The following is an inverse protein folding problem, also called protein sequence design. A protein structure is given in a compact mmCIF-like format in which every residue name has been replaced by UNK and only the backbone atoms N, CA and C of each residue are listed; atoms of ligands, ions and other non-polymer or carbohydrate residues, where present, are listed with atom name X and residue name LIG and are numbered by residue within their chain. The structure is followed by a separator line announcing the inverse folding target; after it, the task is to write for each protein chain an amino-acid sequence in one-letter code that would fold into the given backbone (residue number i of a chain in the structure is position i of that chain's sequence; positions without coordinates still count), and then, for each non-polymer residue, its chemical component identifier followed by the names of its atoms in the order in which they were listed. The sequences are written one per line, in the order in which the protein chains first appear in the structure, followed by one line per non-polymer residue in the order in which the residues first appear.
data_IF_126352035923
#
_entry.id   IF_126352035923
#
_cell.length_a   1.000
_cell.length_b   1.000
_cell.length_c   1.000
_cell.angle_alpha   90.00
_cell.angle_beta   90.00
_cell.angle_gamma   90.00
#
_symmetry.space_group_name_H-M   'P 1'
#
loop_
_entity.id
_entity.type
_entity.pdbx_description
1 polymer ?
#
# COMPACT_ATOMS: atom_id res chain seq x y z
N UNK A 1 -13.39 16.32 -9.53
CA UNK A 1 -13.56 15.24 -9.18
C UNK A 1 -12.11 14.33 -8.74
N UNK A 2 -11.67 12.87 -7.77
CA UNK A 2 -10.90 11.97 -7.79
C UNK A 2 -10.62 11.73 -8.90
N UNK A 3 -9.44 11.36 -9.30
CA UNK A 3 -9.20 10.25 -10.61
C UNK A 3 -8.60 9.20 -9.73
N UNK A 4 -9.00 7.77 -9.88
CA UNK A 4 -8.82 6.94 -8.86
C UNK A 4 -7.58 5.95 -9.61
N UNK A 5 -6.69 5.17 -9.10
CA UNK A 5 -5.39 5.13 -9.29
C UNK A 5 -5.31 3.67 -8.23
N UNK A 6 -5.15 2.96 -9.31
CA UNK A 6 -4.20 1.33 -8.16
C UNK A 6 -2.78 1.48 -8.49
N UNK A 7 -2.36 1.27 -7.43
CA UNK A 7 -1.10 0.88 -6.43
C UNK A 7 -0.26 -0.03 -6.04
N UNK A 8 0.94 -0.70 -6.22
CA UNK A 8 0.98 -1.88 -6.25
C UNK A 8 2.34 -1.58 -5.19
N UNK A 9 2.01 -2.13 -3.91
CA UNK A 9 3.09 -2.51 -3.04
C UNK A 9 3.37 -3.91 -3.13
N UNK A 10 4.47 -4.20 -4.46
CA UNK A 10 5.16 -5.54 -4.31
C UNK A 10 6.36 -5.57 -3.52
N UNK A 11 6.22 -7.41 -2.43
CA UNK A 11 7.23 -7.43 -1.15
C UNK A 11 7.78 -8.78 -1.86
N UNK A 12 9.06 -8.95 -1.69
CA UNK A 12 10.23 -10.09 -2.35
C UNK A 12 10.06 -10.88 -1.33
N UNK A 13 10.42 -12.06 -0.95
CA UNK A 13 10.97 -12.99 0.46
C UNK A 13 11.80 -12.23 1.31
N UNK A 14 12.51 -11.16 0.92
CA UNK A 14 13.25 -10.13 1.34
C UNK A 14 12.69 -9.29 2.56
N UNK A 15 11.81 -9.10 2.32
CA UNK A 15 10.92 -7.74 2.36
C UNK A 15 10.99 -5.99 2.06
N UNK A 16 11.80 -6.76 0.85
CA UNK A 16 12.05 -5.54 -0.12
C UNK A 16 11.03 -4.59 -0.84
N UNK A 17 10.58 -4.07 -1.14
CA UNK A 17 9.51 -2.94 -1.81
C UNK A 17 10.33 -2.95 -3.26
N UNK A 18 9.35 -3.51 -4.67
CA UNK A 18 9.37 -2.38 -5.71
C UNK A 18 9.54 -1.12 -5.68
N UNK A 19 10.35 -0.45 -6.60
CA UNK A 19 10.32 1.32 -6.66
C UNK A 19 10.31 1.25 -7.99
N UNK A 20 9.61 1.99 -8.73
CA UNK A 20 9.63 2.28 -10.33
C UNK A 20 10.04 3.88 -10.64
N UNK A 21 10.98 4.50 -11.50
CA UNK A 21 10.93 5.53 -11.88
C UNK A 21 10.28 6.29 -12.62
N UNK A 22 9.62 7.15 -12.53
CA UNK A 22 8.98 7.71 -13.77
C UNK A 22 9.60 7.48 -14.72
N UNK A 23 9.45 7.67 -15.94
CA UNK A 23 9.77 8.17 -16.75
C UNK A 23 9.56 9.50 -17.63
N UNK A 24 10.67 10.11 -18.70
CA UNK A 24 10.61 11.27 -18.80
C UNK A 24 9.39 12.18 -19.80
N UNK A 25 9.32 13.33 -19.23
CA UNK A 25 7.94 13.56 -19.75
C UNK A 25 6.37 13.53 -19.49
N UNK A 26 6.72 12.23 -18.59
CA UNK A 26 5.87 12.72 -17.35
C UNK A 26 5.38 13.52 -16.32
N UNK A 27 4.65 14.02 -15.78
CA UNK A 27 4.59 14.97 -14.25
C UNK A 27 5.57 13.76 -13.05
N UNK A 28 6.40 14.94 -12.78
CA UNK A 28 7.45 14.16 -11.98
C UNK A 28 8.29 13.10 -12.12
N UNK A 29 8.44 13.52 -13.92
CA UNK A 29 9.98 12.76 -14.29
C UNK A 29 10.71 12.49 -13.60
N UNK A 30 11.58 11.17 -13.37
CA UNK A 30 12.80 10.55 -12.32
C UNK A 30 12.51 10.87 -10.89
N UNK A 31 11.24 10.95 -10.37
CA UNK A 31 10.39 10.35 -9.00
C UNK A 31 10.52 8.98 -8.54
N UNK A 32 10.61 8.35 -7.96
CA UNK A 32 10.21 7.12 -7.95
C UNK A 32 8.82 6.92 -7.12
N UNK A 33 8.77 5.92 -7.36
CA UNK A 33 7.00 5.02 -6.45
C UNK A 33 6.96 4.05 -6.95
N UNK A 34 5.78 3.44 -6.12
CA UNK A 34 5.38 2.04 -6.51
C UNK A 34 4.57 1.99 -7.78
N UNK A 35 4.57 0.87 -8.45
CA UNK A 35 4.07 0.13 -9.96
C UNK A 35 2.96 0.76 -9.71
N UNK A 36 1.71 1.00 -10.83
CA UNK A 36 0.53 1.06 -10.71
C UNK A 36 -0.10 2.35 -11.71
N UNK A 37 -1.44 2.57 -11.73
CA UNK A 37 -2.28 3.57 -12.93
C UNK A 37 -3.56 3.63 -12.60
N UNK A 38 -4.28 4.33 -13.81
CA UNK A 38 -5.73 4.48 -13.26
C UNK A 38 -6.24 3.85 -13.95
N UNK A 39 -7.51 3.73 -12.99
CA UNK A 39 -8.64 2.40 -13.43
C UNK A 39 -8.89 2.64 -15.13
N UNK A 40 -9.36 1.73 -15.54
CA UNK A 40 -10.14 1.91 -16.71
C UNK A 40 -11.62 1.35 -16.02
N UNK A 41 -12.48 1.67 -16.98
CA UNK A 41 -13.98 2.06 -16.98
C UNK A 41 -14.48 0.78 -16.48
N UNK A 42 -15.26 0.83 -15.24
CA UNK A 42 -15.81 -0.75 -14.37
C UNK A 42 -14.71 -1.86 -14.19
N UNK A 43 -13.68 -1.14 -14.03
CA UNK A 43 -12.08 -1.87 -13.30
C UNK A 43 -11.89 -1.76 -11.73
N UNK A 44 -12.17 -3.18 -10.87
CA UNK A 44 -12.03 -2.95 -9.65
C UNK A 44 -10.39 -2.72 -9.20
N UNK A 45 -10.02 -2.20 -7.66
CA UNK A 45 -8.97 -2.08 -7.80
C UNK A 45 -7.53 -2.79 -7.57
N UNK A 46 -8.10 -4.53 -7.76
CA UNK A 46 -7.29 -5.53 -8.09
C UNK A 46 -6.73 -5.82 -9.58
N UNK A 47 -8.15 -5.84 -10.37
CA UNK A 47 -8.24 -5.84 -11.77
C UNK A 47 -7.13 -4.66 -12.45
N UNK A 48 -7.43 -3.23 -12.21
CA UNK A 48 -6.75 -2.25 -12.40
C UNK A 48 -5.15 -2.92 -12.43
N UNK A 49 -5.24 -2.95 -10.71
CA UNK A 49 -3.26 -3.27 -10.74
C UNK A 49 -2.90 -4.53 -11.29
N UNK A 50 -3.84 -5.61 -12.00
CA UNK A 50 -3.02 -6.67 -12.33
C UNK A 50 -2.62 -6.42 -13.82
N UNK A 51 -3.31 -5.35 -14.43
CA UNK A 51 -3.32 -4.71 -15.91
C UNK A 51 -2.29 -4.35 -16.15
N UNK A 52 -1.91 -3.26 -14.72
CA UNK A 52 -0.96 -2.21 -14.93
C UNK A 52 0.49 -2.95 -14.42
N UNK A 53 0.25 -3.42 -13.83
CA UNK A 53 1.58 -4.71 -13.43
C UNK A 53 1.92 -5.45 -14.86
N UNK A 54 1.06 -6.39 -15.32
CA UNK A 54 1.54 -6.89 -16.36
C UNK A 54 1.57 -6.09 -17.68
N UNK A 55 1.49 -5.21 -17.83
CA UNK A 55 2.24 -4.15 -18.95
C UNK A 55 3.10 -3.64 -18.68
N UNK A 56 3.28 -2.95 -17.59
CA UNK A 56 4.40 -1.87 -17.15
C UNK A 56 5.89 -3.03 -16.71
N UNK A 57 5.27 -4.39 -16.35
CA UNK A 57 6.57 -5.05 -15.55
C UNK A 57 6.67 -6.75 -16.15
N UNK A 58 5.55 -6.94 -16.72
CA UNK A 58 5.49 -8.33 -17.17
C UNK A 58 5.10 -8.99 -16.10
N UNK A 59 4.29 -8.97 -15.12
CA UNK A 59 3.88 -9.31 -13.83
C UNK A 59 2.34 -9.89 -14.12
N UNK A 60 2.08 -11.04 -13.66
CA UNK A 60 0.80 -11.48 -13.35
C UNK A 60 0.57 -11.76 -11.88
N UNK A 61 -0.59 -10.93 -11.47
CA UNK A 61 -0.82 -11.05 -9.79
C UNK A 61 -1.44 -12.44 -9.74
N UNK A 62 -0.46 -13.24 -8.88
CA UNK A 62 -1.14 -14.25 -8.10
C UNK A 62 -1.92 -14.35 -6.78
N UNK A 63 -1.78 -13.70 -6.20
CA UNK A 63 -1.79 -13.11 -4.51
C UNK A 63 -1.64 -11.81 -4.58
N UNK A 64 -2.69 -10.93 -3.98
CA UNK A 64 -2.64 -9.43 -3.33
C UNK A 64 -3.88 -9.33 -2.32
N UNK A 65 -3.61 -8.15 -1.45
CA UNK A 65 -4.91 -7.62 -0.56
C UNK A 65 -4.85 -6.25 -0.65
N UNK A 66 -6.01 -5.73 -0.57
CA UNK A 66 -6.31 -4.53 -0.26
C UNK A 66 -5.34 -3.78 1.12
N UNK A 67 -4.45 -2.82 0.88
CA UNK A 67 -3.90 -2.42 2.24
C UNK A 67 -4.76 -1.27 2.82
N UNK A 68 -4.69 -0.13 2.09
CA UNK A 68 -5.58 1.30 2.43
C UNK A 68 -6.10 2.04 1.31
N UNK A 69 -6.79 2.92 1.01
CA UNK A 69 -6.67 3.97 0.44
C UNK A 69 -6.64 5.30 0.52
N UNK A 70 -5.83 6.21 0.57
CA UNK A 70 -5.56 7.93 0.20
C UNK A 70 -5.64 8.70 -1.13
N UNK A 71 -6.13 9.69 -0.30
CA UNK A 71 -5.98 11.00 -1.49
C UNK A 71 -5.06 11.85 -1.58
N UNK A 72 -4.51 12.75 -2.37
CA UNK A 72 -3.35 13.38 -2.68
C UNK A 72 -3.53 14.49 -3.82
N UNK A 73 -3.93 15.85 -3.18
CA UNK A 73 -4.22 17.23 -3.56
C UNK A 73 -3.07 17.41 -4.24
N UNK A 74 -2.32 16.99 -5.72
CA UNK A 74 -1.25 17.90 -6.34
C UNK A 74 -1.84 19.15 -7.25
N UNK A 75 -0.75 20.05 -6.75
CA UNK A 75 -0.72 21.05 -7.77
C UNK A 75 -1.87 21.12 -9.27
N UNK A 76 -1.44 20.07 -9.73
CA UNK A 76 -2.01 19.22 -11.58
C UNK A 76 -3.15 18.49 -11.44
N UNK A 77 -3.97 18.06 -10.05
CA UNK A 77 -5.20 17.37 -9.94
C UNK A 77 -4.97 17.02 -8.75
N UNK A 78 -6.74 16.00 -8.67
CA UNK A 78 -6.75 15.58 -7.47
C UNK A 78 -6.90 13.43 -7.72
N UNK A 79 -5.68 12.83 -7.10
CA UNK A 79 -5.75 11.78 -7.16
C UNK A 79 -6.01 10.67 -5.71
N UNK A 80 -7.46 9.75 -6.11
CA UNK A 80 -7.20 8.49 -4.74
C UNK A 80 -6.46 7.48 -5.11
N UNK A 81 -5.92 6.91 -4.46
CA UNK A 81 -4.54 5.93 -4.56
C UNK A 81 -5.29 4.89 -3.84
N UNK A 82 -5.44 3.69 -4.42
CA UNK A 82 -5.88 2.54 -3.83
C UNK A 82 -4.46 1.39 -3.98
N UNK A 83 -4.22 1.58 -2.62
CA UNK A 83 -2.93 0.61 -2.51
C UNK A 83 -2.95 -0.99 -1.82
N UNK A 84 -2.50 -1.40 -2.70
CA UNK A 84 -2.65 -3.03 -2.57
C UNK A 84 -1.37 -3.84 -2.42
N UNK A 85 -1.34 -4.43 -1.44
CA UNK A 85 -0.04 -5.07 -1.55
C UNK A 85 -0.06 -6.44 -2.20
N UNK A 86 1.05 -6.94 -2.72
CA UNK A 86 1.66 -8.15 -3.55
C UNK A 86 2.96 -8.73 -2.66
N UNK A 87 2.31 -10.11 -2.62
CA UNK A 87 3.68 -11.21 -2.56
C UNK A 87 4.05 -12.35 -3.31
N UNK A 88 3.05 -12.28 -4.13
CA UNK A 88 2.87 -13.83 -5.01
C UNK A 88 2.25 -12.90 -6.60
N UNK A 89 3.11 -13.56 -7.70
CA UNK A 89 2.74 -13.06 -8.50
C UNK A 89 3.86 -14.39 -9.46
N UNK A 90 3.31 -14.13 -10.71
CA UNK A 90 4.31 -15.11 -11.95
C UNK A 90 4.98 -14.08 -12.75
N UNK A 91 6.08 -14.30 -13.31
CA UNK A 91 6.86 -13.61 -14.39
C UNK A 91 8.12 -13.10 -13.35
N UNK A 92 9.38 -12.75 -14.17
CA UNK A 92 10.52 -11.79 -13.01
C UNK A 92 9.93 -10.29 -13.72
N UNK A 93 10.05 -9.16 -13.03
CA UNK A 93 10.15 -7.76 -13.18
C UNK A 93 10.67 -7.41 -14.35
N UNK A 94 10.64 -7.15 -15.44
CA UNK A 94 11.21 -6.16 -16.58
C UNK A 94 10.87 -4.90 -16.82
N UNK A 95 11.82 -3.91 -17.02
CA UNK A 95 10.90 -2.52 -17.83
C UNK A 95 10.50 -2.66 -19.06
N UNK A 96 9.15 -2.71 -18.90
CA UNK A 96 8.74 -2.62 -20.31
C UNK A 96 8.38 -1.26 -20.75
N UNK A 97 7.99 -0.03 -19.99
CA UNK A 97 8.54 0.99 -20.05
C UNK A 97 9.74 1.85 -20.49
N UNK A 98 11.09 1.16 -20.17
CA UNK A 98 12.35 1.70 -20.32
C UNK A 98 12.43 2.29 -18.97
N UNK A 99 11.82 2.14 -17.83
CA UNK A 99 11.58 2.54 -16.33
C UNK A 99 12.48 2.28 -15.74
N UNK A 100 13.65 2.63 -15.33
CA UNK A 100 14.46 2.08 -13.59
C UNK A 100 13.71 1.73 -13.01
N UNK A 101 14.33 0.37 -12.30
CA UNK A 101 13.64 0.19 -10.74
C UNK A 101 14.35 -0.53 -9.91
N UNK A 102 14.06 -0.41 -8.90
CA UNK A 102 15.33 -0.64 -7.62
C UNK A 102 14.16 -1.56 -6.52
N UNK A 103 14.83 -2.67 -6.12
CA UNK A 103 14.35 -3.42 -4.82
C UNK A 103 14.96 -2.78 -3.81
N UNK A 104 13.41 -2.00 -2.50
CA UNK A 104 14.35 -0.84 -1.47
C UNK A 104 14.04 -1.79 -0.26
N UNK A 105 14.71 -1.40 0.28
CA UNK A 105 14.42 -2.27 1.81
C UNK A 105 14.08 -1.47 2.72
N UNK A 106 12.87 -0.89 3.47
CA UNK A 106 12.19 0.37 4.07
C UNK A 106 12.95 -0.23 4.99
N UNK A 107 13.30 -1.25 5.93
CA UNK A 107 14.09 -1.27 7.35
C UNK A 107 15.27 -0.51 7.49
N UNK A 108 16.28 -0.26 5.83
CA UNK A 108 17.05 0.32 5.96
C UNK A 108 16.86 1.87 6.48
N UNK A 109 17.99 2.67 6.94
CA UNK A 109 18.03 3.91 6.98
C UNK A 109 17.10 4.76 5.98
N UNK A 110 16.22 5.93 5.92
CA UNK A 110 15.88 6.50 5.24
C UNK A 110 17.17 7.50 4.11
N UNK A 111 18.15 7.75 4.38
CA UNK A 111 19.26 8.45 4.12
C UNK A 111 20.07 7.43 3.02
N UNK A 112 19.66 5.75 3.03
CA UNK A 112 20.03 5.04 2.12
C UNK A 112 19.07 5.30 0.83
N UNK A 113 17.83 5.30 1.01
CA UNK A 113 16.78 5.32 0.10
C UNK A 113 16.99 6.34 -1.16
N UNK A 114 16.18 5.54 -2.32
CA UNK A 114 16.21 6.76 -3.83
C UNK A 114 15.88 7.49 -3.55
N UNK A 115 15.98 8.55 -4.39
CA UNK A 115 15.16 9.69 -4.02
C UNK A 115 15.42 10.30 -5.41
N UNK A 116 14.43 11.86 -5.81
CA UNK A 116 13.19 12.03 -4.86
C UNK A 116 12.20 10.56 -4.76
N UNK A 117 11.73 10.17 -3.65
CA UNK A 117 10.34 9.49 -3.71
C UNK A 117 9.30 10.33 -3.77
N UNK A 118 8.22 10.46 -4.64
CA UNK A 118 6.40 10.51 -4.76
C UNK A 118 6.45 10.74 -2.79
N UNK A 119 5.58 12.21 -2.39
CA UNK A 119 5.02 11.77 -1.28
C UNK A 119 3.77 11.29 -0.64
N UNK A 120 3.25 10.32 -2.08
CA UNK A 120 2.49 9.18 -1.34
C UNK A 120 3.33 7.99 -1.18
N UNK A 121 4.57 7.76 -1.64
CA UNK A 121 5.46 6.92 -1.66
C UNK A 121 5.76 6.90 -0.13
N UNK A 122 6.79 7.76 0.01
CA UNK A 122 7.11 8.07 1.42
C UNK A 122 6.37 7.35 2.71
N UNK A 123 5.56 7.50 2.99
CA UNK A 123 4.60 7.10 4.28
C UNK A 123 4.57 5.79 4.22
N UNK A 124 4.12 4.73 3.18
CA UNK A 124 4.17 3.65 2.98
C UNK A 124 5.68 2.86 3.15
N UNK A 125 7.01 3.34 3.04
CA UNK A 125 7.99 3.03 3.59
C UNK A 125 8.53 2.93 4.82
N UNK A 126 7.73 4.14 5.32
CA UNK A 126 7.42 4.16 6.90
C UNK A 126 6.81 3.27 7.77
N UNK A 127 5.42 2.55 6.81
CA UNK A 127 5.11 1.67 7.49
C UNK A 127 5.66 0.30 7.01
N UNK A 128 6.08 0.09 6.24
CA UNK A 128 6.68 -1.18 5.83
C UNK A 128 8.28 -1.55 6.84
N UNK A 129 8.73 -0.15 7.18
CA UNK A 129 9.74 -0.31 8.28
C UNK A 129 9.48 -0.79 9.72
N UNK A 130 8.61 -0.81 10.31
CA UNK A 130 7.51 -1.35 11.34
C UNK A 130 7.78 -2.74 11.53
N UNK A 131 8.48 -2.95 12.85
CA UNK A 131 8.53 -4.63 13.02
C UNK A 131 7.48 -5.51 12.88
N UNK A 132 7.52 -6.41 12.45
CA UNK A 132 6.05 -6.98 12.11
C UNK A 132 6.10 -7.86 13.30
N UNK A 133 6.71 -8.87 14.42
CA UNK A 133 7.23 -9.36 15.58
C UNK A 133 7.58 -8.50 16.89
N UNK A 134 6.31 -8.75 17.92
CA UNK A 134 6.99 -7.92 19.08
C UNK A 134 6.85 -9.05 20.00
N UNK A 135 7.96 -8.92 20.51
CA UNK A 135 8.30 -10.16 21.68
C UNK A 135 7.31 -10.19 22.73
N UNK A 136 6.93 -11.54 23.35
CA UNK A 136 5.91 -11.67 23.69
C UNK A 136 4.80 -12.32 23.21
N UNK A 137 4.98 -12.65 21.96
CA UNK A 137 4.04 -13.91 21.46
C UNK A 137 4.80 -14.70 20.57
N UNK A 138 4.94 -15.89 20.62
CA UNK A 138 6.23 -17.19 19.88
C UNK A 138 6.03 -16.62 18.47
N UNK A 139 5.09 -16.41 18.05
CA UNK A 139 4.78 -15.72 16.64
C UNK A 139 5.62 -15.09 15.68
N UNK A 140 6.93 -15.78 15.67
CA UNK A 140 7.61 -14.81 14.49
C UNK A 140 7.83 -15.24 12.86
N UNK A 141 6.09 -16.37 12.69
CA UNK A 141 6.07 -16.42 11.77
C UNK A 141 5.46 -15.80 10.86
N UNK A 142 5.83 -14.95 9.94
CA UNK A 142 5.43 -14.50 8.36
C UNK A 142 3.97 -13.43 8.33
N UNK A 143 4.86 -11.95 8.38
CA UNK A 143 3.79 -11.27 8.25
C UNK A 143 2.62 -11.52 7.04
N UNK A 144 2.57 -11.94 6.20
CA UNK A 144 1.87 -12.78 5.16
C UNK A 144 0.74 -13.34 5.89
N UNK A 145 1.26 -14.54 5.96
CA UNK A 145 0.57 -15.43 6.90
C UNK A 145 -0.59 -14.95 7.69
N UNK A 146 -0.38 -14.26 9.20
CA UNK A 146 -1.27 -13.30 9.69
C UNK A 146 -2.18 -12.71 9.38
N UNK A 147 -1.55 -11.81 8.15
CA UNK A 147 -2.28 -10.41 7.85
C UNK A 147 -3.32 -10.97 6.71
N UNK A 148 -3.11 -12.22 6.06
CA UNK A 148 -4.31 -13.37 5.55
C UNK A 148 -5.26 -14.05 6.77
N UNK A 149 -5.04 -13.83 7.36
CA UNK A 149 -5.77 -14.14 8.87
C UNK A 149 -6.38 -13.87 9.74
N UNK A 150 -5.74 -12.53 10.40
CA UNK A 150 -6.52 -11.58 10.83
C UNK A 150 -7.77 -10.66 10.76
N UNK A 151 -8.81 -10.59 11.55
CA UNK A 151 -9.59 -9.72 11.63
C UNK A 151 -9.08 -8.46 11.05
N UNK A 152 -10.37 -7.36 10.90
CA UNK A 152 -9.85 -5.60 11.26
C UNK A 152 -9.80 -5.38 12.79
N UNK A 153 -10.76 -5.94 13.78
CA UNK A 153 -10.57 -5.64 14.70
C UNK A 153 -9.54 -5.85 15.47
N UNK A 154 -8.52 -7.46 15.21
CA UNK A 154 -7.36 -7.78 15.69
C UNK A 154 -6.29 -7.02 15.18
N UNK A 155 -6.46 -6.56 13.73
CA UNK A 155 -4.95 -5.45 13.60
C UNK A 155 -5.47 -4.17 14.17
N UNK A 156 -6.65 -3.51 14.29
CA UNK A 156 -6.77 -2.12 15.21
C UNK A 156 -6.62 -2.39 17.04
N UNK A 157 -7.03 -3.34 17.67
CA UNK A 157 -6.42 -3.29 18.70
C UNK A 157 -5.02 -3.38 19.21
N UNK A 158 -4.38 -4.43 18.37
CA UNK A 158 -2.77 -4.46 18.71
C UNK A 158 -2.44 -3.05 18.36
N UNK A 159 -2.63 -2.44 17.14
CA UNK A 159 -2.11 -0.99 16.87
C UNK A 159 -2.14 -0.29 18.12
N UNK A 160 -3.23 -0.10 18.60
CA UNK A 160 -2.87 0.79 19.99
C UNK A 160 -2.93 0.79 21.30
N UNK A 161 -2.42 -0.96 21.35
CA UNK A 161 -1.81 -1.73 22.53
C UNK A 161 -0.29 -1.61 22.48
N UNK A 162 0.02 -1.30 20.96
CA UNK A 162 1.62 -0.92 20.86
C UNK A 162 1.95 0.71 20.65
N UNK A 163 1.00 1.42 20.84
CA UNK A 163 1.54 2.74 20.84
C UNK A 163 1.77 3.24 22.19
N UNK A 164 1.02 2.68 22.86
CA UNK A 164 1.16 2.85 24.55
C UNK A 164 2.27 2.25 25.19
N UNK A 165 3.03 1.58 24.37
CA UNK A 165 4.55 0.88 24.96
C UNK A 165 5.65 0.77 24.47
N UNK A 166 5.70 1.38 23.45
CA UNK A 166 6.80 2.45 22.57
C UNK A 166 7.53 3.55 23.22
N UNK A 167 8.48 4.09 23.70
CA UNK A 167 9.19 5.02 24.56
C UNK A 167 9.70 5.91 23.54
N UNK A 168 10.06 5.86 21.97
CA UNK A 168 10.58 6.12 20.78
C UNK A 168 9.96 7.07 20.19
N UNK A 169 9.72 8.31 20.22
CA UNK A 169 8.82 9.41 19.10
C UNK A 169 8.87 9.45 18.33
N UNK A 170 9.21 8.59 17.46
CA UNK A 170 9.08 8.15 16.26
C UNK A 170 8.22 7.08 16.20
N UNK A 171 7.87 5.99 16.60
CA UNK A 171 7.18 5.40 17.13
C UNK A 171 5.47 5.52 17.83
N UNK A 172 5.34 6.67 18.55
CA UNK A 172 4.45 7.43 18.91
C UNK A 172 3.76 8.21 17.34
N UNK A 173 4.48 8.58 16.71
CA UNK A 173 4.11 9.61 15.36
C UNK A 173 3.68 8.43 14.00
N UNK A 174 4.49 6.82 14.03
CA UNK A 174 4.02 6.10 13.01
C UNK A 174 2.62 5.47 13.08
N UNK A 175 2.85 5.52 15.34
CA UNK A 175 1.93 4.08 15.68
C UNK A 175 0.16 5.42 15.55
N UNK A 176 0.05 7.09 15.76
CA UNK A 176 -0.96 7.58 15.67
C UNK A 176 -0.92 7.79 13.95
N UNK A 177 -0.17 7.96 12.67
CA UNK A 177 -0.57 7.80 11.44
C UNK A 177 -1.38 6.40 10.77
N UNK A 178 -0.09 4.86 11.78
CA UNK A 178 -1.20 3.75 11.35
C UNK A 178 -2.63 3.98 11.81
N UNK A 179 -2.96 4.39 13.22
CA UNK A 179 -3.86 4.34 13.84
C UNK A 179 -5.51 5.24 12.93
N UNK A 180 -4.59 6.51 12.48
CA UNK A 180 -5.35 7.34 11.87
C UNK A 180 -6.18 6.58 9.78
N UNK A 181 -4.75 5.75 9.42
CA UNK A 181 -5.26 5.10 8.33
C UNK A 181 -6.01 3.33 8.36
N UNK A 182 -6.07 2.60 10.01
CA UNK A 182 -6.95 1.81 10.01
C UNK A 182 -8.29 2.98 10.57
N UNK A 183 -8.39 3.87 11.47
CA UNK A 183 -10.04 4.40 11.08
C UNK A 183 -10.29 4.82 10.06
N UNK A 184 -9.61 5.34 9.01
CA UNK A 184 -10.14 5.84 7.93
C UNK A 184 -10.23 4.58 7.13
N UNK A 185 -9.61 3.60 6.73
CA UNK A 185 -9.97 2.16 6.59
C UNK A 185 -11.32 1.79 6.80
N UNK A 186 -11.73 1.80 8.25
CA UNK A 186 -12.95 1.60 8.97
C UNK A 186 -14.29 1.79 8.96
N UNK A 187 -14.04 3.62 8.87
CA UNK A 187 -15.12 4.63 8.18
C UNK A 187 -15.60 4.19 6.60
N UNK A 188 -14.79 4.19 5.93
CA UNK A 188 -15.01 3.33 4.24
C UNK A 188 -15.92 2.20 4.18
N UNK A 189 -15.47 1.12 5.08
CA UNK A 189 -16.05 -0.04 4.42
C UNK A 189 -17.88 0.34 5.30
N UNK A 190 -18.04 0.82 6.58
CA UNK A 190 -19.48 1.07 7.06
C UNK A 190 -20.13 2.00 6.30
N UNK A 191 -19.39 2.88 5.32
CA UNK A 191 -20.53 3.74 4.11
C UNK A 191 -21.13 2.83 3.02
N UNK A 192 -19.60 1.94 3.02
CA UNK A 192 -20.54 0.82 1.77
C UNK A 192 -21.23 -0.32 1.99
N UNK A 193 -21.54 -0.38 3.28
CA UNK A 193 -22.39 -1.61 3.83
C UNK A 193 -24.05 -0.94 4.23
N UNK A 194 -24.27 0.53 4.34
CA UNK A 194 -25.67 1.28 4.73
C UNK A 194 -26.44 1.16 3.58
N UNK A 195 -26.24 0.33 2.26
CA UNK A 195 -27.21 0.65 0.52
C UNK A 195 -28.25 -0.60 0.87
N UNK A 196 -28.84 -1.06 2.30
CA UNK A 196 -29.89 -2.04 1.31
C UNK A 196 -30.92 -2.18 3.13
N UNK A 197 -31.91 -1.34 2.56
CA UNK A 197 -33.02 -1.65 3.71
C UNK A 197 -34.30 -0.76 3.18
N UNK A 198 -34.67 -1.42 2.14
CA UNK A 198 -36.44 -1.16 1.21
C UNK A 198 -36.99 -1.33 2.58
N UNK A 199 -38.22 -0.63 3.19
CA UNK A 199 -39.25 -0.75 3.42
C UNK A 199 -40.30 -1.19 3.21
N UNK A 200 -40.57 -2.84 2.57
CA UNK A 200 -41.61 -3.28 1.97
C UNK A 200 -43.03 -3.10 2.52
N UNK A 201 -44.15 -2.68 1.62
CA UNK A 201 -45.64 -2.48 1.83
C UNK A 201 -46.40 -4.01 2.34
N UNK A 202 -46.91 -3.94 3.35
CA UNK A 202 -48.45 -4.48 3.64
C UNK A 202 -48.88 -4.53 4.69
#
# INVERSE_FOLDING_TARGET
MAIDVAAGVLLNPQGEVLLAQRPQGKVYAGWWEVPGGKFEPGETPHEALARELEEELGLRIKRSSAWCTREYHYAHGHVRLHFRRVWHWDGEPRAMESQAFVWLDPRKPAATWVAPLLPATEPLMAWLALPVCFRGTDACCDQVAWIEAASDEQAQAMVEARSARSTKPVYHRVGDEYRDVLRLAAQSQLASSGGTSSPGSR
#
